data_IF_428960073015
#
_entry.id   IF_428960073015
#
_cell.length_a   1.000
_cell.length_b   1.000
_cell.length_c   1.000
_cell.angle_alpha   90.00
_cell.angle_beta   90.00
_cell.angle_gamma   90.00
#
_symmetry.space_group_name_H-M   'P 1'
#
loop_
_entity.id
_entity.type
_entity.pdbx_description
1 polymer ?
#
# COMPACT_ATOMS: atom_id res chain seq x y z
N UNK A 1 -18.73 10.99 -8.87
CA UNK A 1 -17.74 10.35 -8.45
C UNK A 1 -16.87 9.59 -6.98
N UNK A 2 -17.34 8.34 -6.90
CA UNK A 2 -17.15 8.32 -5.40
C UNK A 2 -16.38 7.35 -4.83
N UNK A 3 -15.58 7.67 -4.23
CA UNK A 3 -14.22 7.45 -3.12
C UNK A 3 -14.69 6.30 -2.66
N UNK A 4 -14.32 4.76 -3.01
CA UNK A 4 -14.34 3.72 -1.98
C UNK A 4 -13.26 3.16 -1.33
N UNK A 5 -13.54 2.60 -0.22
CA UNK A 5 -12.72 2.31 1.02
C UNK A 5 -12.04 1.11 0.37
N UNK A 6 -10.87 0.63 0.51
CA UNK A 6 -9.70 -0.38 -0.31
C UNK A 6 -9.22 -0.43 0.42
N UNK A 7 -8.97 -1.89 0.73
CA UNK A 7 -7.80 -2.24 1.54
C UNK A 7 -6.69 -3.04 0.71
N UNK A 8 -5.64 -2.47 1.09
CA UNK A 8 -4.26 -2.58 0.32
C UNK A 8 -2.94 -3.34 1.10
N UNK A 9 -2.34 -4.58 0.67
CA UNK A 9 -1.72 -5.24 1.93
C UNK A 9 -0.47 -4.84 0.96
N UNK A 10 0.59 -4.71 1.82
CA UNK A 10 2.01 -4.40 1.93
C UNK A 10 2.72 -5.65 2.20
N UNK A 11 3.50 -6.50 1.74
CA UNK A 11 4.16 -6.85 2.38
C UNK A 11 5.70 -6.68 1.64
N UNK A 12 6.37 -7.08 2.82
CA UNK A 12 8.37 -6.92 3.07
C UNK A 12 8.54 -8.28 3.96
N UNK A 13 8.95 -8.68 4.90
CA UNK A 13 9.77 -9.27 5.91
C UNK A 13 8.38 -9.40 6.83
N UNK A 14 7.54 -7.96 6.65
CA UNK A 14 6.94 -8.45 7.44
C UNK A 14 5.40 -7.53 6.77
N UNK A 15 4.59 -7.62 6.91
CA UNK A 15 2.88 -7.46 6.25
C UNK A 15 2.35 -6.35 6.98
N UNK A 16 1.68 -5.54 6.01
CA UNK A 16 0.84 -4.06 6.82
C UNK A 16 -0.39 -4.15 5.76
N UNK A 17 -1.37 -4.20 6.29
CA UNK A 17 -2.92 -3.43 5.69
C UNK A 17 -2.98 -1.92 5.74
N UNK A 18 -3.49 -1.39 4.99
CA UNK A 18 -3.68 0.09 4.90
C UNK A 18 -4.89 0.32 4.32
N UNK A 19 -5.84 0.86 4.93
CA UNK A 19 -7.37 1.21 3.90
C UNK A 19 -6.85 2.45 3.29
N UNK A 20 -7.41 2.93 1.82
CA UNK A 20 -7.55 3.87 1.27
C UNK A 20 -8.64 4.40 0.93
N UNK A 21 -9.06 5.54 0.32
CA UNK A 21 -9.99 5.89 -0.37
C UNK A 21 -9.33 6.16 -1.56
N UNK A 22 -10.03 5.49 -2.47
CA UNK A 22 -9.67 5.49 -4.29
C UNK A 22 -11.29 5.15 -4.88
N UNK A 23 -11.24 5.61 -6.24
CA UNK A 23 -11.79 5.16 -7.01
C UNK A 23 -11.91 3.95 -7.48
N UNK A 24 -10.92 3.56 -7.73
CA UNK A 24 -10.74 2.35 -8.34
C UNK A 24 -9.44 1.40 -7.55
N UNK A 25 -9.30 0.37 -8.05
CA UNK A 25 -8.24 -0.52 -7.32
C UNK A 25 -6.52 -0.22 -7.38
N UNK A 26 -7.03 0.02 -8.81
CA UNK A 26 -5.42 0.51 -9.48
C UNK A 26 -4.63 2.01 -8.56
N UNK A 27 -5.91 3.00 -8.52
CA UNK A 27 -5.86 3.81 -7.88
C UNK A 27 -5.46 3.66 -6.43
N UNK A 28 -5.93 2.75 -6.05
CA UNK A 28 -5.85 2.29 -4.76
C UNK A 28 -3.80 1.87 -4.52
N UNK A 29 -3.60 0.67 -5.16
CA UNK A 29 -2.83 0.45 -5.29
C UNK A 29 -1.20 1.15 -6.01
N UNK A 30 -1.74 2.58 -6.92
CA UNK A 30 -0.70 3.23 -7.19
C UNK A 30 -0.95 4.30 -5.48
N UNK A 31 -1.79 4.81 -5.21
CA UNK A 31 -1.51 5.39 -4.04
C UNK A 31 -0.88 4.81 -2.86
N UNK A 32 -0.87 3.40 -2.59
CA UNK A 32 -0.08 2.61 -1.56
C UNK A 32 1.61 2.75 -1.93
N UNK A 33 1.68 2.55 -3.47
CA UNK A 33 3.02 2.40 -3.87
C UNK A 33 3.44 3.99 -3.34
N UNK A 34 3.04 5.30 -3.49
CA UNK A 34 3.18 6.18 -3.38
C UNK A 34 3.78 6.37 -1.85
N UNK A 35 3.09 5.89 -1.50
CA UNK A 35 3.16 6.29 0.19
C UNK A 35 4.32 5.59 0.43
N UNK A 36 4.65 4.50 0.08
CA UNK A 36 5.14 3.47 0.78
C UNK A 36 6.47 4.27 0.20
N UNK A 37 6.83 4.81 -1.04
CA UNK A 37 8.27 5.10 -0.99
C UNK A 37 9.05 6.48 -0.84
N UNK A 38 7.47 7.23 -0.46
CA UNK A 38 7.48 8.67 -0.06
C UNK A 38 7.99 8.07 1.73
N UNK A 39 8.05 7.35 2.11
CA UNK A 39 8.38 7.04 3.72
C UNK A 39 7.04 7.50 4.71
N UNK A 40 6.11 7.54 3.81
CA UNK A 40 4.55 7.84 4.89
C UNK A 40 3.97 6.47 5.37
N UNK A 41 4.09 5.69 4.67
CA UNK A 41 4.04 3.91 5.05
C UNK A 41 5.18 3.16 5.26
N UNK A 42 5.55 3.41 6.67
CA UNK A 42 6.58 2.61 6.97
C UNK A 42 6.74 0.85 7.55
N UNK A 43 7.45 -0.10 7.34
CA UNK A 43 7.63 -1.21 7.77
C UNK A 43 8.63 -1.31 8.28
N UNK A 44 9.14 -1.88 8.92
CA UNK A 44 10.46 -2.32 9.43
C UNK A 44 11.09 -3.55 9.00
N UNK A 45 11.58 -2.98 8.15
CA UNK A 45 12.72 -4.41 7.58
C UNK A 45 13.45 -3.53 7.09
N UNK A 46 14.41 -3.97 6.25
CA UNK A 46 15.36 -3.57 5.39
C UNK A 46 15.67 -2.62 4.67
N UNK A 47 16.23 -2.10 4.60
CA UNK A 47 16.74 -0.74 3.48
C UNK A 47 16.11 -1.82 1.36
N UNK A 48 16.67 -2.89 1.92
CA UNK A 48 16.94 -3.69 0.12
C UNK A 48 15.95 -4.84 0.11
N UNK A 49 14.62 -4.91 1.18
CA UNK A 49 14.08 -6.06 1.09
C UNK A 49 12.90 -6.18 -0.15
N UNK A 50 12.73 -7.02 -1.15
CA UNK A 50 11.65 -6.85 -2.04
C UNK A 50 10.38 -7.01 -1.39
N UNK A 51 9.54 -5.65 -1.74
CA UNK A 51 8.10 -5.97 -1.23
C UNK A 51 7.01 -5.80 -2.57
N UNK A 52 5.86 -6.56 -2.00
CA UNK A 52 4.61 -7.03 -2.64
C UNK A 52 3.60 -5.86 -2.40
N UNK A 53 2.30 -5.06 -3.64
CA UNK A 53 1.03 -4.69 -3.15
C UNK A 53 0.28 -5.36 -3.56
N UNK A 54 -0.07 -5.82 -2.93
CA UNK A 54 -1.80 -6.70 -3.87
C UNK A 54 -2.90 -6.06 -2.76
N UNK A 55 -4.27 -6.41 -3.93
CA UNK A 55 -5.60 -6.25 -2.82
C UNK A 55 -5.53 -7.06 -1.91
N UNK A 56 -6.53 -7.07 -0.83
CA UNK A 56 -6.80 -7.91 -0.20
C UNK A 56 -7.93 -8.66 -0.60
#
# INVERSE_FOLDING_TARGET
>A
MELKKIQVEISEINTIVVEMEAETNEDALKLAEKLYKNGEIVLNSSDFADYTISLI
#
